data_IF_196811587449
#
_entry.id   IF_196811587449
#
_cell.length_a   1.000
_cell.length_b   1.000
_cell.length_c   1.000
_cell.angle_alpha   90.00
_cell.angle_beta   90.00
_cell.angle_gamma   90.00
#
_symmetry.space_group_name_H-M   'P 1'
#
loop_
_entity.id
_entity.type
_entity.pdbx_description
1 polymer ?
#
# COMPACT_ATOMS: atom_id res chain seq x y z
N UNK A 1 52.39 21.72 33.60
CA UNK A 1 51.04 22.43 34.08
C UNK A 1 50.46 21.58 32.01
N UNK A 2 50.65 22.52 31.39
CA UNK A 2 50.05 23.29 29.66
C UNK A 2 50.32 21.19 29.17
N UNK A 3 50.96 20.48 29.63
CA UNK A 3 50.71 18.86 29.18
C UNK A 3 49.67 18.10 29.63
N UNK A 4 48.89 18.58 30.90
CA UNK A 4 47.93 17.58 31.55
C UNK A 4 46.47 17.78 30.78
N UNK A 5 46.42 19.45 30.02
CA UNK A 5 45.28 19.56 30.04
C UNK A 5 45.19 19.42 28.15
N UNK A 6 45.88 18.96 27.52
CA UNK A 6 46.03 18.32 26.02
C UNK A 6 45.45 16.92 26.26
N UNK A 7 45.44 15.62 27.34
CA UNK A 7 44.62 14.90 27.21
C UNK A 7 43.35 14.69 27.92
N UNK A 8 42.61 15.65 28.45
CA UNK A 8 41.29 15.67 29.12
C UNK A 8 40.77 16.50 27.50
N UNK A 9 41.29 16.72 26.74
CA UNK A 9 40.51 17.71 25.59
C UNK A 9 40.05 16.00 24.56
N UNK A 10 40.80 15.41 24.43
CA UNK A 10 41.19 13.81 23.72
C UNK A 10 39.85 12.99 24.04
N UNK A 11 39.99 13.01 25.23
CA UNK A 11 38.51 11.71 25.78
C UNK A 11 37.33 12.44 25.70
N UNK A 12 37.06 13.21 25.20
CA UNK A 12 35.74 14.10 25.43
C UNK A 12 35.24 13.73 23.66
N UNK A 13 35.94 13.87 22.52
CA UNK A 13 35.24 13.77 21.11
C UNK A 13 35.61 12.85 20.96
N UNK A 14 35.74 11.25 21.97
CA UNK A 14 35.25 9.86 21.28
C UNK A 14 33.85 9.59 21.97
N UNK A 15 33.24 10.07 22.62
CA UNK A 15 31.44 10.02 23.06
C UNK A 15 31.01 10.27 21.89
N UNK A 16 30.86 10.93 21.27
CA UNK A 16 30.08 11.70 20.28
C UNK A 16 29.23 11.03 19.11
N UNK A 17 30.03 9.86 18.76
CA UNK A 17 30.06 9.00 17.43
C UNK A 17 28.81 8.08 18.18
N UNK A 18 28.48 7.63 18.54
CA UNK A 18 27.19 6.57 19.44
C UNK A 18 25.89 6.73 19.66
N UNK A 19 25.24 7.29 19.10
CA UNK A 19 23.62 7.52 18.63
C UNK A 19 23.26 7.68 17.35
N UNK A 20 23.66 6.73 16.78
CA UNK A 20 22.66 6.16 15.50
C UNK A 20 22.69 5.22 15.02
N UNK A 21 22.54 3.74 16.14
CA UNK A 21 21.82 2.74 16.08
C UNK A 21 20.45 2.78 16.20
N UNK A 22 19.86 3.60 15.45
CA UNK A 22 18.57 3.09 15.43
C UNK A 22 18.09 1.56 15.41
N UNK A 23 17.69 0.76 16.37
CA UNK A 23 17.37 -0.67 16.45
C UNK A 23 16.42 -1.24 15.28
N UNK A 24 16.63 -1.09 14.15
CA UNK A 24 16.24 -2.10 12.46
C UNK A 24 15.67 -3.34 13.85
N UNK A 25 14.84 -2.87 14.40
CA UNK A 25 14.24 -4.69 14.56
C UNK A 25 14.59 -5.93 13.93
N UNK A 26 15.17 -6.90 14.84
CA UNK A 26 15.77 -7.93 13.68
C UNK A 26 14.58 -8.65 13.16
N UNK A 27 14.09 -7.99 11.96
CA UNK A 27 13.46 -9.15 10.94
C UNK A 27 13.78 -10.41 10.05
N UNK A 28 12.57 -10.93 11.09
CA UNK A 28 12.84 -12.76 10.61
C UNK A 28 11.52 -12.89 9.01
N UNK A 29 12.39 -13.83 8.32
CA UNK A 29 11.97 -14.59 7.47
C UNK A 29 10.99 -15.46 7.58
N UNK A 30 9.51 -15.49 7.27
CA UNK A 30 8.35 -15.95 7.81
C UNK A 30 7.71 -15.96 8.90
N UNK A 31 8.77 -14.83 9.76
CA UNK A 31 7.98 -14.32 11.17
C UNK A 31 7.46 -12.98 10.76
N UNK A 32 7.68 -12.15 10.32
CA UNK A 32 7.33 -10.60 9.71
C UNK A 32 6.91 -10.80 8.46
N UNK A 33 7.69 -10.89 7.63
CA UNK A 33 7.38 -10.95 6.21
C UNK A 33 7.65 -12.37 5.66
N UNK A 34 7.34 -12.71 4.59
CA UNK A 34 6.91 -13.88 3.29
C UNK A 34 8.43 -13.36 2.27
N UNK A 35 9.52 -13.83 1.85
CA UNK A 35 9.74 -13.15 0.45
C UNK A 35 9.10 -13.58 -0.58
N UNK A 36 9.16 -12.57 -1.33
CA UNK A 36 8.01 -12.65 -2.65
C UNK A 36 9.17 -13.71 -4.37
N UNK A 37 9.07 -14.74 -4.60
CA UNK A 37 10.21 -15.29 -5.39
C UNK A 37 9.04 -16.24 -6.45
N UNK A 38 9.50 -15.44 -8.01
CA UNK A 38 10.54 -14.38 -8.40
C UNK A 38 9.79 -13.28 -7.60
N UNK A 39 10.50 -11.93 -7.85
CA UNK A 39 9.95 -10.65 -6.73
C UNK A 39 9.58 -10.03 -8.10
N UNK A 40 8.21 -9.30 -8.01
CA UNK A 40 8.30 -8.70 -8.38
C UNK A 40 8.81 -7.66 -9.25
N UNK A 41 8.17 -6.84 -10.44
CA UNK A 41 9.19 -5.75 -11.14
C UNK A 41 8.90 -4.39 -10.52
N UNK A 42 10.25 -4.12 -9.83
CA UNK A 42 10.48 -3.01 -9.42
C UNK A 42 10.24 -1.49 -9.54
N UNK A 43 9.79 -0.70 -8.82
CA UNK A 43 10.06 0.75 -9.56
C UNK A 43 11.14 1.07 -9.19
N UNK A 44 12.06 1.49 -10.63
CA UNK A 44 12.99 2.44 -10.36
C UNK A 44 13.40 3.70 -9.44
N UNK A 45 14.04 4.05 -8.83
CA UNK A 45 14.86 4.69 -7.85
C UNK A 45 13.78 5.45 -6.78
N UNK A 46 12.90 4.43 -6.52
CA UNK A 46 11.98 4.56 -5.18
C UNK A 46 11.53 2.74 -4.86
N UNK A 47 11.19 2.74 -3.55
CA UNK A 47 10.67 1.79 -2.92
C UNK A 47 9.43 1.79 -3.21
N UNK A 48 8.56 1.02 -3.76
CA UNK A 48 7.33 0.89 -3.84
C UNK A 48 6.80 0.19 -3.00
N UNK A 49 6.01 0.30 -2.53
CA UNK A 49 4.68 -0.07 -1.35
C UNK A 49 3.17 -0.30 -1.71
N UNK A 50 2.96 -1.86 -2.23
CA UNK A 50 1.89 -2.46 -2.79
C UNK A 50 0.67 -2.46 -1.72
N UNK A 51 -0.74 -1.94 -1.43
CA UNK A 51 -1.28 -2.30 -0.76
C UNK A 51 -2.56 -2.96 -1.52
N UNK A 52 -2.22 -4.38 -1.42
CA UNK A 52 -3.74 -5.38 -2.45
C UNK A 52 -4.89 -5.11 -1.79
N UNK A 53 -6.13 -4.94 -2.16
CA UNK A 53 -7.41 -4.50 -1.60
C UNK A 53 -8.33 -5.02 -2.37
N UNK A 54 -10.08 -4.79 -1.75
CA UNK A 54 -11.19 -4.78 -2.55
C UNK A 54 -12.02 -3.70 -1.50
N UNK A 55 -12.55 -2.97 -2.53
CA UNK A 55 -13.52 -2.30 -1.89
C UNK A 55 -14.69 -3.35 -0.81
N UNK A 56 -14.72 -3.92 -2.29
CA UNK A 56 -16.11 -5.52 -1.21
C UNK A 56 -15.12 -6.31 0.20
N UNK A 57 -13.87 -5.71 0.81
CA UNK A 57 -13.44 -6.67 1.78
C UNK A 57 -13.91 -5.43 2.94
N UNK A 58 -14.38 -5.99 4.12
CA UNK A 58 -15.07 -5.37 5.24
C UNK A 58 -13.59 -4.55 6.18
N UNK A 59 -12.40 -5.69 6.29
CA UNK A 59 -11.21 -5.14 6.79
C UNK A 59 -10.74 -4.23 5.95
N UNK A 60 -10.33 -4.64 4.58
CA UNK A 60 -10.20 -2.93 4.14
C UNK A 60 -10.51 -1.70 4.19
N UNK A 61 -12.18 -2.21 4.35
CA UNK A 61 -12.74 -0.51 4.67
C UNK A 61 -12.16 0.07 6.45
N UNK A 62 -11.80 -0.95 6.82
CA UNK A 62 -11.36 -0.60 8.41
C UNK A 62 -9.90 -0.16 8.30
N UNK A 63 -9.07 -0.40 7.39
CA UNK A 63 -7.96 -0.49 7.39
C UNK A 63 -7.30 0.85 6.75
N UNK A 64 -8.27 0.93 5.75
CA UNK A 64 -8.30 1.87 4.59
C UNK A 64 -7.71 3.50 4.97
N UNK A 65 -8.59 3.98 6.30
CA UNK A 65 -8.27 5.73 6.79
C UNK A 65 -6.54 5.64 7.04
N UNK A 66 -6.60 4.59 7.91
CA UNK A 66 -4.85 4.21 8.50
C UNK A 66 -3.97 4.27 7.58
N UNK A 67 -3.86 3.33 6.44
CA UNK A 67 -3.46 3.13 5.72
C UNK A 67 -3.18 4.72 4.79
N UNK A 68 -4.19 5.26 4.34
CA UNK A 68 -4.25 6.34 3.70
C UNK A 68 -3.43 7.60 4.07
N UNK A 69 -3.83 7.57 5.77
CA UNK A 69 -2.90 8.66 6.66
C UNK A 69 -1.46 8.68 6.69
N UNK A 70 -1.23 7.15 6.72
CA UNK A 70 0.77 6.55 6.82
C UNK A 70 1.18 6.82 5.06
N UNK A 71 0.04 6.56 4.28
CA UNK A 71 1.33 6.79 2.98
C UNK A 71 0.93 8.16 2.52
N UNK A 72 0.45 9.20 2.65
CA UNK A 72 0.56 10.49 2.91
C UNK A 72 1.84 10.93 3.74
N UNK A 73 2.18 10.47 5.46
CA UNK A 73 3.35 11.03 5.88
C UNK A 73 4.50 10.41 5.24
N UNK A 74 4.66 9.46 4.17
CA UNK A 74 5.68 8.58 3.36
C UNK A 74 6.72 9.61 3.11
N UNK A 75 8.52 9.44 2.66
CA UNK A 75 9.13 10.20 2.23
C UNK A 75 9.02 10.00 0.83
N UNK A 76 9.52 10.69 0.10
CA UNK A 76 9.52 11.12 -1.24
C UNK A 76 10.37 9.60 -1.82
N UNK A 77 11.08 8.70 -1.12
CA UNK A 77 11.95 7.84 -1.81
C UNK A 77 11.11 6.56 -1.72
N UNK A 78 9.76 6.67 -1.09
CA UNK A 78 8.70 6.15 -0.80
C UNK A 78 7.78 6.13 -2.13
N UNK A 79 7.03 5.24 -2.66
CA UNK A 79 5.76 5.02 -4.07
C UNK A 79 4.68 4.58 -3.47
N UNK A 80 3.67 4.44 -2.64
CA UNK A 80 2.32 4.09 -2.63
C UNK A 80 1.81 3.65 -3.93
N UNK A 81 1.30 2.96 -3.76
CA UNK A 81 0.69 2.42 -4.88
C UNK A 81 -0.91 1.02 -4.23
N UNK A 82 -1.95 1.16 -4.70
CA UNK A 82 -2.99 0.52 -3.90
C UNK A 82 -3.54 -0.41 -5.64
N UNK A 83 -3.92 -1.98 -5.33
CA UNK A 83 -4.19 -3.02 -6.47
C UNK A 83 -5.22 -3.36 -5.87
N UNK A 84 -6.43 -2.86 -6.44
CA UNK A 84 -7.44 -3.93 -6.38
C UNK A 84 -7.98 -5.23 -6.71
N UNK A 85 -8.08 -6.62 -6.48
CA UNK A 85 -7.83 -7.66 -6.00
C UNK A 85 -9.11 -8.05 -6.79
N UNK A 86 -10.08 -9.07 -7.50
CA UNK A 86 -10.85 -9.74 -7.40
C UNK A 86 -10.79 -10.95 -6.94
N UNK A 87 -9.89 -12.30 -6.95
CA UNK A 87 -9.91 -13.12 -6.53
C UNK A 87 -10.86 -13.59 -7.27
N UNK A 88 -11.08 -13.61 -8.62
CA UNK A 88 -11.72 -14.68 -9.66
C UNK A 88 -12.99 -14.03 -9.23
N UNK A 89 -13.70 -13.46 -8.35
CA UNK A 89 -14.45 -13.26 -7.76
C UNK A 89 -15.98 -12.21 -8.45
N UNK A 90 -16.60 -12.50 -9.71
CA UNK A 90 -17.43 -11.50 -10.46
C UNK A 90 -17.72 -10.07 -9.49
N UNK A 91 -18.10 -10.26 -8.55
CA UNK A 91 -18.59 -8.93 -7.74
C UNK A 91 -17.10 -7.94 -7.32
N UNK A 92 -16.69 -8.43 -7.05
CA UNK A 92 -15.37 -8.29 -6.61
C UNK A 92 -14.21 -7.26 -8.03
N UNK A 93 -14.32 -8.06 -9.33
CA UNK A 93 -13.60 -7.95 -10.16
C UNK A 93 -14.75 -6.59 -10.85
N UNK A 94 -16.00 -6.12 -10.84
CA UNK A 94 -17.15 -5.39 -10.79
C UNK A 94 -16.50 -3.63 -10.26
N UNK A 95 -16.07 -4.07 -8.59
CA UNK A 95 -15.58 -3.09 -7.82
C UNK A 95 -14.19 -2.55 -8.07
N UNK A 96 -12.79 -3.81 -8.38
CA UNK A 96 -12.30 -3.28 -8.94
C UNK A 96 -11.91 -2.45 -9.96
N UNK A 97 -13.21 -2.40 -11.15
CA UNK A 97 -13.08 -1.62 -12.35
C UNK A 97 -13.62 -0.49 -11.66
N UNK A 98 -14.44 0.22 -10.54
CA UNK A 98 -14.61 1.41 -9.90
C UNK A 98 -13.41 1.82 -9.76
N UNK A 99 -12.46 1.37 -8.96
CA UNK A 99 -11.29 1.97 -8.57
C UNK A 99 -10.65 2.13 -9.51
N UNK A 100 -10.09 1.21 -10.92
CA UNK A 100 -9.96 2.18 -11.91
C UNK A 100 -10.31 2.67 -13.24
N UNK A 101 -11.72 2.95 -13.08
CA UNK A 101 -12.15 4.34 -13.85
C UNK A 101 -12.56 5.21 -13.04
N UNK A 102 -11.82 5.32 -11.60
CA UNK A 102 -11.77 6.41 -11.06
C UNK A 102 -10.93 7.17 -10.76
N UNK A 103 -9.81 6.44 -11.02
CA UNK A 103 -8.06 6.68 -11.35
C UNK A 103 -7.80 6.96 -12.71
N UNK A 104 -9.07 7.11 -13.56
CA UNK A 104 -8.88 7.06 -15.03
C UNK A 104 -8.89 8.48 -15.29
N UNK A 105 -10.06 8.82 -14.75
CA UNK A 105 -10.97 9.98 -14.61
C UNK A 105 -10.37 10.98 -13.55
N UNK A 106 -9.04 10.82 -12.72
CA UNK A 106 -8.68 11.72 -11.78
C UNK A 106 -9.26 12.07 -10.55
N UNK A 107 -10.76 11.00 -10.19
CA UNK A 107 -11.62 11.27 -9.21
C UNK A 107 -11.09 10.25 -8.09
N UNK A 108 -10.19 9.29 -8.23
CA UNK A 108 -10.25 8.25 -7.46
C UNK A 108 -9.53 9.35 -5.83
N UNK A 109 -9.02 10.34 -5.74
CA UNK A 109 -8.43 11.07 -4.33
C UNK A 109 -10.01 11.55 -3.97
N UNK A 110 -11.44 11.59 -4.67
CA UNK A 110 -12.70 12.56 -4.53
C UNK A 110 -13.07 11.14 -3.27
N UNK A 111 -13.44 10.05 -4.33
CA UNK A 111 -14.26 9.16 -4.11
C UNK A 111 -13.98 7.61 -3.65
N UNK A 112 -12.85 7.94 -3.30
CA UNK A 112 -11.94 6.58 -3.07
C UNK A 112 -12.60 5.94 -1.59
N UNK A 113 -12.88 6.68 -0.74
CA UNK A 113 -13.30 6.39 0.67
C UNK A 113 -14.77 6.14 1.04
N UNK A 114 -15.29 7.28 0.05
CA UNK A 114 -16.91 7.31 -0.26
C UNK A 114 -17.55 5.48 -0.87
N UNK A 115 -16.62 4.91 -1.94
CA UNK A 115 -16.87 3.62 -1.94
C UNK A 115 -16.93 2.90 -1.15
N UNK A 116 -16.07 2.82 0.14
CA UNK A 116 -16.22 2.10 0.99
C UNK A 116 -17.24 2.47 1.74
N UNK A 117 -17.82 3.46 2.38
CA UNK A 117 -18.66 4.00 2.97
C UNK A 117 -19.89 3.58 2.49
N UNK A 118 -20.04 3.95 1.20
CA UNK A 118 -21.16 3.51 0.28
C UNK A 118 -21.53 1.81 0.42
N UNK A 119 -20.58 1.11 0.46
CA UNK A 119 -20.81 -0.26 0.09
C UNK A 119 -20.96 -0.84 1.47
N UNK A 120 -19.89 -0.56 2.68
CA UNK A 120 -20.38 -1.43 4.10
C UNK A 120 -20.93 -0.33 5.22
N UNK A 121 -21.36 0.94 5.31
CA UNK A 121 -21.74 1.23 6.01
C UNK A 121 -23.67 1.72 5.35
N UNK A 122 -23.82 2.84 4.29
CA UNK A 122 -24.98 2.67 3.88
C UNK A 122 -25.37 1.42 2.87
N UNK A 123 -25.15 0.14 2.97
CA UNK A 123 -24.73 -1.31 2.05
C UNK A 123 -25.30 -0.85 0.95
N UNK A 124 -25.16 -0.05 -0.13
CA UNK A 124 -25.19 0.19 -1.69
C UNK A 124 -24.70 -0.98 -2.15
N UNK A 125 -25.50 -1.44 -2.89
CA UNK A 125 -25.12 -2.73 -3.82
C UNK A 125 -24.59 -2.38 -5.30
N UNK A 126 -23.97 -2.27 -5.71
CA UNK A 126 -23.08 -2.01 -7.15
C UNK A 126 -23.44 -3.00 -7.92
N UNK A 127 -24.70 -3.46 -8.41
CA UNK A 127 -24.99 -4.72 -9.35
C UNK A 127 -24.76 -4.49 -10.67
N UNK A 128 -25.22 -2.94 -11.22
CA UNK A 128 -25.01 -2.44 -12.49
C UNK A 128 -23.72 -1.34 -12.83
N UNK A 129 -22.90 -1.17 -13.91
CA UNK A 129 -22.48 -0.15 -14.37
C UNK A 129 -23.51 1.20 -14.13
N UNK A 130 -25.10 1.02 -14.49
CA UNK A 130 -25.74 1.99 -14.40
C UNK A 130 -26.00 2.81 -12.84
N UNK A 131 -25.83 1.85 -12.10
CA UNK A 131 -26.34 1.65 -10.45
C UNK A 131 -25.14 3.11 -9.85
N UNK A 132 -23.95 2.20 -10.74
CA UNK A 132 -22.53 3.16 -10.44
C UNK A 132 -22.29 4.12 -11.02
N UNK A 133 -22.83 5.08 -11.80
CA UNK A 133 -22.76 5.88 -12.56
C UNK A 133 -23.58 6.81 -11.89
N UNK A 134 -24.80 6.22 -11.56
CA UNK A 134 -25.91 7.52 -10.99
C UNK A 134 -25.68 7.57 -9.58
N UNK A 135 -24.64 6.95 -8.78
CA UNK A 135 -24.20 7.46 -7.45
C UNK A 135 -23.02 8.05 -7.68
N UNK A 136 -22.18 7.48 -8.69
CA UNK A 136 -21.09 8.51 -8.49
C UNK A 136 -21.17 9.99 -9.03
N UNK A 137 -22.59 10.25 -10.06
CA UNK A 137 -22.75 11.19 -10.36
C UNK A 137 -23.70 12.51 -9.22
N UNK A 138 -24.16 11.71 -8.33
CA UNK A 138 -24.58 12.34 -6.91
C UNK A 138 -23.91 12.82 -6.27
N UNK A 139 -22.05 12.15 -6.45
CA UNK A 139 -21.04 12.55 -5.72
C UNK A 139 -20.64 14.21 -6.21
N UNK A 140 -21.26 14.31 -7.71
CA UNK A 140 -20.57 15.29 -8.20
C UNK A 140 -19.29 15.43 -8.99
N UNK A 141 -19.22 14.00 -9.28
CA UNK A 141 -18.14 13.88 -10.66
C UNK A 141 -18.93 13.70 -12.04
N UNK A 142 -18.37 13.99 -12.98
CA UNK A 142 -18.70 13.71 -14.61
C UNK A 142 -19.28 12.16 -14.97
N UNK A 143 -20.33 12.07 -14.78
CA UNK A 143 -21.13 11.08 -14.92
C UNK A 143 -20.79 10.27 -16.45
N UNK A 144 -20.71 11.42 -17.33
CA UNK A 144 -20.26 10.60 -18.70
C UNK A 144 -19.22 9.86 -18.84
N UNK A 145 -17.91 11.08 -18.28
CA UNK A 145 -16.58 10.73 -18.34
C UNK A 145 -16.65 9.49 -17.60
N UNK A 146 -16.64 9.17 -16.46
CA UNK A 146 -16.65 8.44 -15.41
C UNK A 146 -17.60 7.02 -16.10
N UNK A 147 -18.95 7.01 -16.51
CA UNK A 147 -19.31 6.02 -17.31
C UNK A 147 -18.40 5.64 -18.80
N UNK A 148 -18.28 6.14 -19.51
CA UNK A 148 -17.23 5.84 -20.35
C UNK A 148 -15.86 5.17 -20.07
N UNK A 149 -15.31 5.25 -18.94
CA UNK A 149 -14.21 5.13 -18.68
C UNK A 149 -14.50 3.70 -17.93
N UNK A 150 -15.56 3.56 -17.12
CA UNK A 150 -16.34 2.45 -16.68
C UNK A 150 -16.50 0.90 -17.03
N UNK A 151 -16.82 1.64 -18.68
CA UNK A 151 -17.87 0.92 -19.67
C UNK A 151 -16.30 0.37 -20.61
N UNK A 152 -14.76 0.98 -20.32
CA UNK A 152 -13.87 0.67 -21.33
C UNK A 152 -13.50 -1.05 -21.32
N UNK A 153 -13.36 -1.28 -22.24
CA UNK A 153 -12.39 -2.14 -22.26
C UNK A 153 -10.85 -2.48 -21.58
N UNK A 154 -10.19 -1.67 -21.73
CA UNK A 154 -9.14 -1.27 -20.95
C UNK A 154 -9.09 -1.60 -19.23
N UNK A 155 -10.57 -1.68 -18.81
CA UNK A 155 -10.37 -1.69 -17.58
C UNK A 155 -10.29 -3.28 -16.78
N UNK A 156 -11.34 -4.31 -17.91
CA UNK A 156 -10.88 -5.58 -18.02
C UNK A 156 -9.58 -6.12 -17.68
N UNK A 157 -9.20 -5.59 -18.78
CA UNK A 157 -7.28 -5.70 -18.77
C UNK A 157 -6.60 -5.37 -17.58
N UNK A 158 -7.43 -3.90 -16.59
CA UNK A 158 -6.36 -3.54 -15.78
C UNK A 158 -6.55 -4.54 -14.55
N UNK A 159 -8.10 -5.26 -14.50
CA UNK A 159 -8.28 -6.35 -13.44
C UNK A 159 -7.52 -7.19 -13.76
N UNK A 160 -7.50 -7.85 -14.98
CA UNK A 160 -6.80 -8.83 -14.85
C UNK A 160 -5.50 -9.02 -14.25
N UNK A 161 -4.85 -7.88 -15.04
CA UNK A 161 -3.37 -7.22 -14.43
C UNK A 161 -3.28 -7.30 -12.98
N UNK A 162 -3.85 -6.69 -12.48
CA UNK A 162 -4.23 -6.64 -10.78
C UNK A 162 -4.50 -7.61 -10.36
N UNK A 163 -4.83 -8.76 -11.03
CA UNK A 163 -5.12 -10.33 -10.59
C UNK A 163 -3.84 -11.05 -10.33
N UNK A 164 -3.50 -11.17 -11.65
CA UNK A 164 -1.89 -11.75 -11.78
C UNK A 164 -0.88 -10.87 -10.87
N UNK A 165 -0.40 -9.88 -10.41
CA UNK A 165 0.09 -9.28 -9.42
C UNK A 165 -0.12 -9.66 -8.77
N UNK A 166 -1.34 -9.80 -7.96
CA UNK A 166 -1.68 -10.64 -6.54
C UNK A 166 -1.46 -12.24 -6.90
N UNK A 167 -1.93 -12.83 -7.64
CA UNK A 167 -1.34 -13.89 -8.20
C UNK A 167 0.48 -13.94 -7.83
N UNK A 168 1.14 -13.34 -8.48
CA UNK A 168 2.52 -13.53 -8.64
C UNK A 168 3.63 -12.86 -7.28
N UNK A 169 2.50 -11.93 -6.31
CA UNK A 169 2.69 -12.07 -4.83
C UNK A 169 2.38 -13.23 -3.78
N UNK A 170 1.73 -14.02 -4.11
CA UNK A 170 1.35 -15.10 -3.51
C UNK A 170 0.17 -14.52 -2.49
N UNK A 171 -0.51 -13.30 -3.10
CA UNK A 171 -1.56 -12.97 -2.11
C UNK A 171 -3.05 -14.18 -1.82
N UNK A 172 -2.88 -14.24 -0.55
CA UNK A 172 -4.73 -14.96 -0.63
C UNK A 172 -5.14 -14.59 0.23
N UNK A 173 -5.31 -13.45 0.76
CA UNK A 173 -6.06 -12.76 1.48
C UNK A 173 -5.58 -11.13 1.19
N UNK A 174 -7.20 -9.97 1.72
CA UNK A 174 -6.81 -8.97 1.85
C UNK A 174 -7.33 -8.28 2.78
N UNK A 175 -6.67 -7.01 3.24
CA UNK A 175 -5.48 -6.35 3.00
C UNK A 175 -4.62 -6.71 3.08
N UNK A 176 -3.40 -6.63 2.06
CA UNK A 176 -2.12 -7.47 2.18
C UNK A 176 -1.04 -6.50 1.79
N UNK A 177 0.12 -6.16 1.94
CA UNK A 177 1.17 -5.51 2.09
C UNK A 177 2.49 -5.64 1.47
N UNK A 178 2.45 -5.55 0.34
CA UNK A 178 3.87 -5.61 -0.38
C UNK A 178 4.91 -4.31 -0.78
N UNK A 179 6.26 -5.05 -0.36
CA UNK A 179 7.18 -3.73 -0.33
C UNK A 179 8.61 -4.43 -1.51
N UNK A 180 8.59 -3.09 -2.10
CA UNK A 180 10.02 -3.40 -2.88
C UNK A 180 10.10 -4.44 -4.56
N UNK A 181 8.76 -5.29 -3.85
CA UNK A 181 8.62 -6.24 -4.67
C UNK A 181 9.08 -7.59 -3.95
N UNK A 182 9.56 -7.52 -3.56
CA UNK A 182 10.86 -8.53 -2.86
C UNK A 182 9.72 -9.06 -1.53
N UNK A 183 9.22 -8.55 -0.80
CA UNK A 183 8.91 -8.88 0.73
C UNK A 183 7.10 -8.51 0.55
N UNK A 184 6.50 -9.77 0.66
CA UNK A 184 5.20 -9.79 1.71
C UNK A 184 5.07 -9.56 3.45
N UNK A 185 4.44 -8.27 3.68
CA UNK A 185 4.51 -8.23 4.95
C UNK A 185 3.33 -9.22 5.70
N UNK A 186 3.72 -9.64 6.75
CA UNK A 186 2.92 -10.68 7.26
C UNK A 186 1.88 -9.83 8.47
N UNK A 187 0.65 -9.97 7.98
CA UNK A 187 -0.67 -9.37 8.17
C UNK A 187 -0.93 -10.10 9.81
N UNK A 188 -0.66 -11.77 9.95
CA UNK A 188 -0.66 -12.69 11.10
C UNK A 188 0.50 -11.89 12.29
N UNK A 189 1.44 -11.88 12.25
CA UNK A 189 2.34 -11.54 13.00
C UNK A 189 2.14 -10.35 13.60
N UNK A 190 1.96 -9.43 12.72
CA UNK A 190 1.33 -8.02 13.45
C UNK A 190 0.32 -8.07 14.19
N UNK A 191 -1.13 -8.69 14.25
CA UNK A 191 -1.57 -8.94 15.48
C UNK A 191 -2.75 -7.58 14.71
N UNK A 192 -2.81 -6.18 14.84
CA UNK A 192 -3.54 -5.33 14.21
C UNK A 192 -3.00 -4.69 13.62
N UNK A 193 -3.74 -3.52 12.87
CA UNK A 193 -3.15 -2.40 11.83
C UNK A 193 -2.02 -1.65 11.98
N UNK A 194 -2.33 -1.25 13.20
CA UNK A 194 -1.50 -0.17 13.25
C UNK A 194 0.67 -1.17 13.55
N UNK A 195 0.47 -1.92 14.47
CA UNK A 195 1.49 -2.80 14.33
C UNK A 195 1.86 -3.25 12.83
N UNK A 196 0.60 -3.58 11.76
CA UNK A 196 1.23 -3.79 9.99
C UNK A 196 1.93 -3.04 9.58
N UNK A 197 1.63 -1.44 9.95
CA UNK A 197 2.03 -0.46 9.85
C UNK A 197 3.48 0.01 10.24
N UNK A 198 3.53 -0.36 11.74
CA UNK A 198 5.16 -0.40 12.03
C UNK A 198 6.08 -1.55 11.34
N UNK A 199 5.63 -2.29 11.37
CA UNK A 199 6.14 -3.68 10.57
C UNK A 199 6.34 -3.44 8.91
N UNK A 200 5.42 -2.63 8.59
CA UNK A 200 5.75 -2.05 7.14
C UNK A 200 6.73 -0.77 6.83
N UNK A 201 6.96 -0.05 7.82
CA UNK A 201 8.63 0.98 8.07
C UNK A 201 9.50 0.12 8.10
N UNK A 202 9.31 -1.15 8.94
CA UNK A 202 10.53 -1.91 9.12
C UNK A 202 11.17 -2.35 8.36
N UNK A 203 10.33 -3.13 7.00
CA UNK A 203 10.55 -3.58 6.03
C UNK A 203 10.63 -2.50 4.95
N UNK A 204 10.41 -1.39 4.87
CA UNK A 204 10.81 -0.47 3.78
C UNK A 204 12.36 0.19 4.31
N UNK A 205 12.31 0.01 5.84
CA UNK A 205 14.06 0.21 6.34
C UNK A 205 15.01 -0.72 5.73
N UNK A 206 14.76 -2.02 5.52
CA UNK A 206 15.05 -3.12 5.16
C UNK A 206 15.30 -3.12 4.07
N UNK A 207 14.64 -2.99 3.00
CA UNK A 207 14.61 -2.18 1.47
C UNK A 207 15.74 -0.86 0.87
N UNK A 208 15.32 -0.02 2.17
CA UNK A 208 16.43 1.09 2.03
C UNK A 208 17.60 0.84 2.21
N UNK A 209 18.15 0.23 3.15
CA UNK A 209 19.67 -0.59 3.49
C UNK A 209 20.41 -1.48 1.93
N UNK A 210 19.60 -2.31 1.45
CA UNK A 210 19.38 -2.99 0.89
C UNK A 210 20.06 -2.42 -0.93
N UNK A 211 19.40 -1.44 -0.96
CA UNK A 211 18.91 -0.57 -2.37
C UNK A 211 20.25 0.73 -1.82
N UNK A 212 20.57 1.15 -0.90
CA UNK A 212 21.69 1.97 -0.61
C UNK A 212 23.60 1.11 -0.49
N UNK A 213 23.03 -0.12 0.00
CA UNK A 213 24.86 -0.83 -0.17
C UNK A 213 25.02 -1.42 -1.43
N UNK A 214 24.77 -0.56 -2.68
CA UNK A 214 25.38 -1.44 -3.85
C UNK A 214 26.10 -0.05 -4.81
#
# INVERSE_FOLDING_TARGET
MKRLIALLFATLISAFFLSGQTLAADLQAGRDYKPINPPLPATKGKIEVLEFFSYGCPHCSDFHPMVSQWAAKQGKDVSFRRVPVSFNRPEWARLSRIYFALEATGDLAKLDTAVFIAIHEQRMNFKTDEAVVAWAAGKGIDAKKFGEALASFSMQSKVQRADQEATAARISGVPAIAVDGKYLVNNEAAGNYEELLKLTDAVIAKARQERGGK
#
